data_IF_693732035319
#
_entry.id   IF_693732035319
#
_cell.length_a   1.000
_cell.length_b   1.000
_cell.length_c   1.000
_cell.angle_alpha   90.00
_cell.angle_beta   90.00
_cell.angle_gamma   90.00
#
_symmetry.space_group_name_H-M   'P 1'
#
loop_
_entity.id
_entity.type
_entity.pdbx_description
1 polymer ?
#
# COMPACT_ATOMS: atom_id res chain seq x y z
N UNK A 1 33.25 -16.08 48.27
CA UNK A 1 33.10 -17.68 48.40
C UNK A 1 31.79 -17.42 47.97
N UNK A 2 31.25 -18.90 47.20
CA UNK A 2 29.73 -19.77 46.80
C UNK A 2 28.89 -18.88 46.11
N UNK A 3 28.31 -18.78 44.90
CA UNK A 3 27.72 -20.12 43.88
C UNK A 3 26.13 -20.08 44.60
N UNK A 4 25.11 -19.93 44.08
CA UNK A 4 24.18 -20.59 43.06
C UNK A 4 23.37 -20.00 42.25
N UNK A 5 23.31 -20.09 41.02
CA UNK A 5 22.60 -21.65 40.57
C UNK A 5 21.23 -21.12 39.81
N UNK A 6 20.74 -20.76 38.98
CA UNK A 6 19.72 -21.51 38.30
C UNK A 6 19.09 -21.99 38.70
N UNK A 7 17.13 -21.83 38.62
CA UNK A 7 16.49 -22.86 38.18
C UNK A 7 14.88 -22.23 37.79
N UNK A 8 14.69 -22.76 36.51
CA UNK A 8 12.97 -22.34 36.25
C UNK A 8 12.11 -23.33 36.45
N UNK A 9 11.05 -22.94 36.80
CA UNK A 9 9.80 -23.98 36.41
C UNK A 9 8.97 -23.67 35.10
N UNK A 10 8.42 -24.17 34.10
CA UNK A 10 7.66 -24.64 33.19
C UNK A 10 6.90 -25.50 33.29
N UNK A 11 5.36 -25.29 32.50
CA UNK A 11 4.69 -26.42 32.94
C UNK A 11 3.53 -26.05 34.35
N UNK A 12 2.35 -25.73 33.73
CA UNK A 12 1.10 -26.23 33.49
C UNK A 12 -0.14 -25.51 33.40
N UNK A 13 -1.44 -26.69 32.68
CA UNK A 13 -2.73 -25.56 32.62
C UNK A 13 -3.15 -25.17 31.47
N UNK A 14 -4.02 -25.33 30.58
CA UNK A 14 -4.96 -26.60 30.55
C UNK A 14 -5.31 -26.72 29.21
N UNK A 15 -5.28 -27.93 28.59
CA UNK A 15 -6.09 -28.56 27.45
C UNK A 15 -7.28 -29.40 28.09
N UNK A 16 -8.68 -28.89 27.54
CA UNK A 16 -9.43 -29.84 27.48
C UNK A 16 -11.14 -29.89 27.81
N UNK A 17 -11.35 -29.38 26.69
CA UNK A 17 -13.33 -30.00 26.42
C UNK A 17 -13.31 -30.11 24.83
N UNK A 18 -13.38 -31.45 25.07
CA UNK A 18 -14.20 -32.04 24.03
C UNK A 18 -15.55 -32.51 24.56
N UNK A 19 -16.83 -32.12 23.82
CA UNK A 19 -17.75 -33.49 23.61
C UNK A 19 -18.99 -33.15 24.54
N UNK A 20 -19.80 -32.82 23.36
CA UNK A 20 -21.21 -33.17 22.77
C UNK A 20 -21.89 -32.97 21.07
N UNK A 21 -21.78 -33.90 20.23
CA UNK A 21 -22.80 -34.93 19.63
C UNK A 21 -23.71 -33.58 18.68
N UNK A 22 -23.39 -34.26 17.49
CA UNK A 22 -24.68 -34.68 16.44
C UNK A 22 -25.64 -33.66 16.19
N UNK A 23 -25.81 -33.28 14.97
CA UNK A 23 -26.49 -33.61 14.13
C UNK A 23 -26.39 -32.63 12.59
N UNK A 24 -26.17 -33.96 11.53
CA UNK A 24 -25.88 -33.01 10.17
C UNK A 24 -27.94 -32.66 9.79
N UNK A 25 -28.06 -31.04 9.49
CA UNK A 25 -29.21 -31.27 8.04
C UNK A 25 -28.54 -30.12 7.44
N UNK A 26 -28.18 -30.79 5.63
CA UNK A 26 -28.00 -29.92 5.33
C UNK A 26 -29.16 -28.79 4.62
N UNK A 27 -28.69 -27.61 4.12
CA UNK A 27 -29.76 -27.02 3.60
C UNK A 27 -28.53 -25.98 2.43
N UNK A 28 -28.57 -26.27 0.98
CA UNK A 28 -28.17 -25.74 -0.35
C UNK A 28 -29.48 -24.68 -0.50
N UNK A 29 -29.32 -23.36 -0.59
CA UNK A 29 -29.96 -22.64 -1.66
C UNK A 29 -31.53 -22.35 -1.71
N UNK A 30 -31.83 -21.12 -1.20
CA UNK A 30 -32.04 -20.17 -2.24
C UNK A 30 -32.45 -18.76 -2.11
N UNK A 31 -32.49 -17.86 -3.37
CA UNK A 31 -32.51 -16.80 -3.81
C UNK A 31 -34.17 -16.77 -4.12
N UNK A 32 -34.72 -15.38 -3.04
CA UNK A 32 -36.31 -14.99 -3.80
C UNK A 32 -36.24 -13.70 -4.80
N UNK A 33 -36.50 -14.06 -5.86
CA UNK A 33 -37.75 -12.99 -6.01
C UNK A 33 -39.23 -13.80 -7.46
N UNK A 34 -39.88 -12.91 -7.06
CA UNK A 34 -41.38 -13.03 -6.55
C UNK A 34 -42.22 -13.25 -8.05
N UNK A 35 -43.72 -13.94 -7.67
CA UNK A 35 -44.03 -14.73 -8.84
C UNK A 35 -44.84 -13.86 -9.61
N UNK A 36 -45.14 -14.68 -10.93
CA UNK A 36 -46.23 -15.00 -11.73
C UNK A 36 -46.50 -15.90 -11.93
N UNK A 37 -47.75 -16.96 -12.26
CA UNK A 37 -49.23 -16.44 -12.52
C UNK A 37 -49.09 -17.31 -13.59
N UNK A 38 -49.82 -18.44 -13.65
CA UNK A 38 -49.52 -19.70 -14.32
C UNK A 38 -50.38 -20.92 -14.28
N UNK A 39 -51.59 -21.65 -14.22
CA UNK A 39 -52.13 -22.93 -14.11
C UNK A 39 -51.69 -23.98 -15.17
N UNK A 40 -52.46 -25.50 -15.11
CA UNK A 40 -50.99 -26.56 -15.93
C UNK A 40 -52.03 -26.56 -17.23
N UNK A 41 -51.34 -27.16 -18.38
CA UNK A 41 -52.09 -27.83 -19.46
C UNK A 41 -51.33 -29.51 -19.91
N UNK A 42 -51.77 -30.33 -19.64
CA UNK A 42 -51.77 -31.56 -20.37
C UNK A 42 -50.07 -31.71 -21.25
N UNK A 43 -49.94 -32.77 -20.66
CA UNK A 43 -50.03 -33.90 -21.69
C UNK A 43 -49.06 -34.05 -23.06
N UNK A 44 -47.81 -34.53 -22.93
CA UNK A 44 -47.46 -35.91 -23.73
C UNK A 44 -46.10 -36.17 -23.43
N UNK A 45 -45.58 -37.28 -23.59
CA UNK A 45 -44.79 -38.56 -23.52
C UNK A 45 -44.32 -38.63 -24.67
N UNK A 46 -43.60 -38.23 -25.56
CA UNK A 46 -43.07 -39.20 -26.83
C UNK A 46 -41.22 -38.94 -26.92
N UNK A 47 -40.98 -40.18 -26.46
CA UNK A 47 -39.66 -40.78 -27.06
C UNK A 47 -39.61 -41.13 -28.24
N UNK A 48 -38.70 -39.63 -29.20
CA UNK A 48 -38.07 -40.52 -30.24
C UNK A 48 -36.49 -40.44 -29.98
N UNK A 49 -35.67 -41.10 -30.54
CA UNK A 49 -34.46 -41.42 -30.91
C UNK A 49 -34.26 -41.43 -32.59
N UNK A 50 -34.02 -40.74 -32.97
CA UNK A 50 -33.01 -40.38 -34.76
C UNK A 50 -31.63 -39.78 -34.43
N UNK A 51 -30.68 -40.82 -34.76
CA UNK A 51 -30.64 -41.03 -35.94
C UNK A 51 -29.68 -40.31 -36.99
N UNK A 52 -28.01 -40.67 -36.83
CA UNK A 52 -27.14 -40.05 -38.06
C UNK A 52 -27.75 -39.53 -38.87
N UNK A 53 -27.77 -38.96 -39.88
CA UNK A 53 -27.57 -38.73 -41.46
C UNK A 53 -26.21 -37.25 -41.65
N UNK A 54 -25.74 -37.70 -42.42
CA UNK A 54 -24.62 -37.05 -43.20
C UNK A 54 -25.13 -36.27 -44.04
N UNK A 55 -24.96 -35.07 -43.65
CA UNK A 55 -24.90 -33.50 -45.00
C UNK A 55 -23.99 -32.82 -44.73
N UNK A 56 -23.41 -32.73 -45.81
CA UNK A 56 -22.59 -31.84 -46.39
C UNK A 56 -22.20 -30.41 -46.04
N UNK A 57 -21.46 -29.94 -45.06
CA UNK A 57 -21.49 -28.35 -44.78
C UNK A 57 -20.10 -27.90 -45.29
N UNK A 58 -20.11 -27.03 -45.85
CA UNK A 58 -18.91 -26.46 -46.44
C UNK A 58 -18.20 -25.43 -45.29
N UNK A 59 -16.97 -25.12 -45.01
CA UNK A 59 -16.52 -24.03 -43.37
C UNK A 59 -16.51 -22.56 -44.19
N UNK A 60 -17.28 -22.38 -43.84
CA UNK A 60 -16.94 -20.61 -43.96
C UNK A 60 -16.14 -20.22 -42.92
N UNK A 61 -15.51 -19.06 -43.90
CA UNK A 61 -14.08 -18.50 -43.02
C UNK A 61 -14.10 -17.48 -42.46
N UNK A 62 -14.14 -17.92 -41.19
CA UNK A 62 -13.85 -16.62 -39.79
C UNK A 62 -13.78 -17.28 -38.91
N UNK A 63 -13.06 -17.83 -38.13
CA UNK A 63 -12.61 -17.67 -36.81
C UNK A 63 -10.89 -18.17 -36.68
N UNK A 64 -10.60 -17.12 -36.94
CA UNK A 64 -9.14 -16.34 -36.39
C UNK A 64 -9.16 -15.54 -35.25
N UNK A 65 -9.98 -16.03 -34.00
CA UNK A 65 -9.87 -15.27 -32.78
C UNK A 65 -8.42 -14.97 -32.24
N UNK A 66 -7.84 -14.28 -32.92
CA UNK A 66 -6.71 -13.81 -31.90
C UNK A 66 -6.66 -13.62 -30.08
N UNK A 67 -5.56 -14.15 -29.90
CA UNK A 67 -5.33 -14.16 -28.38
C UNK A 67 -5.21 -12.46 -28.03
N UNK A 68 -6.01 -11.40 -28.91
CA UNK A 68 -5.29 -10.19 -28.49
C UNK A 68 -6.32 -9.03 -27.95
N UNK A 69 -7.84 -10.05 -27.55
CA UNK A 69 -9.27 -9.05 -26.93
C UNK A 69 -9.28 -9.15 -25.68
N UNK A 70 -8.42 -9.56 -25.03
CA UNK A 70 -8.84 -9.83 -23.38
C UNK A 70 -7.95 -8.14 -22.95
N UNK A 71 -7.28 -7.45 -23.82
CA UNK A 71 -6.50 -6.19 -22.84
C UNK A 71 -7.65 -5.16 -22.83
N UNK A 72 -8.36 -5.20 -23.49
CA UNK A 72 -9.20 -3.76 -24.67
C UNK A 72 -10.20 -3.45 -24.24
N UNK A 73 -10.96 -3.84 -22.87
CA UNK A 73 -11.97 -3.56 -22.41
C UNK A 73 -12.01 -2.90 -20.64
N UNK A 74 -11.28 -2.42 -20.25
CA UNK A 74 -10.93 -1.65 -19.06
C UNK A 74 -10.55 0.12 -19.61
N UNK A 75 -10.74 0.51 -20.54
CA UNK A 75 -11.02 1.67 -21.02
C UNK A 75 -11.68 2.77 -21.34
N UNK A 76 -12.90 3.00 -20.64
CA UNK A 76 -13.66 3.81 -21.08
C UNK A 76 -14.14 4.51 -19.58
N UNK A 77 -14.07 5.58 -19.39
CA UNK A 77 -14.55 6.49 -18.53
C UNK A 77 -13.79 6.45 -16.81
N UNK A 78 -12.44 6.81 -16.81
CA UNK A 78 -12.21 8.16 -15.95
C UNK A 78 -10.78 8.89 -16.58
N UNK A 79 -11.35 9.91 -17.52
CA UNK A 79 -10.39 10.91 -18.12
C UNK A 79 -10.06 11.48 -16.35
N UNK A 80 -9.33 11.18 -15.63
CA UNK A 80 -8.93 11.31 -14.31
C UNK A 80 -7.53 12.03 -14.34
N UNK A 81 -7.62 13.36 -14.44
CA UNK A 81 -6.20 13.93 -14.51
C UNK A 81 -4.92 13.10 -13.63
N UNK A 82 -4.00 12.45 -14.96
CA UNK A 82 -2.85 12.29 -13.93
C UNK A 82 -2.30 13.14 -13.27
N UNK A 83 -0.92 12.71 -12.48
CA UNK A 83 -0.11 13.65 -11.78
C UNK A 83 1.21 14.25 -12.82
N UNK A 84 1.03 15.85 -12.87
CA UNK A 84 1.76 16.50 -13.47
C UNK A 84 3.16 16.04 -12.96
N UNK A 85 3.46 16.00 -11.72
CA UNK A 85 4.58 16.06 -11.11
C UNK A 85 4.64 15.04 -9.74
N UNK A 86 5.43 13.86 -9.25
CA UNK A 86 5.40 13.76 -7.79
C UNK A 86 6.41 13.56 -7.10
N UNK A 87 6.43 14.20 -6.25
CA UNK A 87 7.59 14.66 -5.62
C UNK A 87 7.69 13.27 -4.05
N UNK A 88 8.64 12.39 -4.37
CA UNK A 88 9.68 11.63 -3.51
C UNK A 88 10.39 12.03 -2.61
N UNK A 89 9.73 12.04 -1.09
CA UNK A 89 10.64 12.80 0.36
C UNK A 89 11.39 11.96 1.27
N UNK A 90 12.42 11.64 0.85
CA UNK A 90 13.20 11.22 1.87
C UNK A 90 14.23 11.84 2.99
N UNK A 91 14.02 11.13 4.36
CA UNK A 91 14.83 11.90 5.19
C UNK A 91 15.07 10.81 6.57
N UNK A 92 15.81 11.00 7.52
CA UNK A 92 15.78 10.33 8.52
C UNK A 92 15.32 11.20 9.45
N UNK A 93 14.41 10.39 10.78
CA UNK A 93 13.74 10.79 11.65
C UNK A 93 14.14 12.52 12.28
N UNK A 94 13.65 13.18 12.93
CA UNK A 94 13.80 14.46 12.83
C UNK A 94 14.80 15.66 12.18
N UNK A 95 14.70 15.29 10.88
CA UNK A 95 15.16 15.94 9.74
C UNK A 95 14.11 17.32 9.57
N UNK A 96 12.98 17.20 9.93
CA UNK A 96 12.24 17.94 9.94
C UNK A 96 11.28 18.21 8.04
N UNK A 97 11.35 16.78 8.00
CA UNK A 97 10.52 16.52 6.82
C UNK A 97 9.09 17.04 6.66
N UNK A 98 8.03 16.13 7.95
CA UNK A 98 6.92 16.70 7.99
C UNK A 98 6.77 17.99 7.82
N UNK A 99 7.51 18.66 8.39
CA UNK A 99 7.28 19.87 8.17
C UNK A 99 7.31 20.46 6.94
N UNK A 100 8.31 20.28 6.22
CA UNK A 100 8.48 20.72 5.09
C UNK A 100 7.23 20.28 4.39
N UNK A 101 7.02 19.40 4.13
CA UNK A 101 6.21 18.70 3.41
C UNK A 101 4.24 19.43 3.91
N UNK A 102 4.37 19.59 4.85
CA UNK A 102 3.18 20.44 5.48
C UNK A 102 3.41 21.78 5.23
N UNK A 103 4.58 22.72 4.92
CA UNK A 103 4.19 23.98 4.32
C UNK A 103 4.31 23.71 2.73
N UNK A 104 4.55 22.95 1.87
CA UNK A 104 4.09 22.59 0.89
C UNK A 104 3.19 22.52 0.06
N UNK A 105 2.56 21.30 1.63
CA UNK A 105 0.77 21.61 1.42
C UNK A 105 0.20 22.65 1.55
N UNK A 106 0.41 23.27 2.41
CA UNK A 106 -0.51 25.10 2.62
C UNK A 106 -0.09 25.29 1.52
N UNK A 107 1.09 26.19 1.18
CA UNK A 107 1.62 26.87 -0.45
C UNK A 107 0.80 26.09 -1.72
N UNK A 108 0.50 24.67 -1.49
CA UNK A 108 -0.03 24.62 -3.02
C UNK A 108 -1.51 24.41 -2.78
N UNK A 109 -2.14 24.20 -1.80
CA UNK A 109 -3.49 23.72 -1.55
C UNK A 109 -4.11 23.06 -2.01
N UNK A 110 -5.33 23.30 -2.82
CA UNK A 110 -5.96 22.20 -3.88
C UNK A 110 -5.41 21.47 -4.66
N UNK A 111 -4.12 22.00 -4.87
CA UNK A 111 -3.58 21.24 -6.45
C UNK A 111 -2.77 20.24 -5.79
N UNK A 112 -2.36 20.01 -4.28
CA UNK A 112 -1.38 19.27 -4.10
C UNK A 112 -2.35 17.97 -3.23
N UNK A 113 -1.53 17.03 -3.21
CA UNK A 113 -2.00 15.64 -2.49
C UNK A 113 -0.59 15.22 -1.38
N UNK A 114 -1.49 15.10 -0.57
CA UNK A 114 0.01 14.22 0.65
C UNK A 114 -0.19 12.47 0.65
N UNK A 115 0.33 11.71 -0.19
CA UNK A 115 0.18 10.49 0.20
C UNK A 115 1.37 9.70 1.25
N UNK A 116 1.06 9.24 2.10
CA UNK A 116 1.79 8.05 2.92
C UNK A 116 1.86 6.63 2.63
N UNK A 117 2.88 5.90 1.80
CA UNK A 117 3.02 4.89 2.15
C UNK A 117 2.72 3.76 3.56
N UNK A 118 3.00 4.49 4.47
CA UNK A 118 2.68 3.74 5.79
C UNK A 118 1.33 3.84 6.27
N UNK A 119 0.36 4.64 5.26
CA UNK A 119 -1.13 4.50 5.98
C UNK A 119 -2.01 3.04 5.23
N UNK A 120 -1.18 2.35 4.11
CA UNK A 120 -1.91 1.64 3.55
C UNK A 120 -1.10 -0.33 4.48
N UNK A 121 0.23 0.08 4.99
CA UNK A 121 0.70 -1.23 5.46
C UNK A 121 -0.17 -1.35 6.74
N UNK A 122 -0.15 0.35 7.75
CA UNK A 122 -1.06 -0.08 9.24
C UNK A 122 -2.30 -0.48 8.34
N UNK A 123 -3.47 -0.21 7.48
CA UNK A 123 -4.23 -0.29 7.60
C UNK A 123 -4.59 -2.03 7.05
N UNK A 124 -3.90 -2.51 6.67
CA UNK A 124 -3.80 -3.67 6.09
C UNK A 124 -3.21 -4.52 7.44
N UNK A 125 -2.52 -4.37 8.02
CA UNK A 125 -1.92 -5.36 9.29
C UNK A 125 -2.64 -5.47 10.22
N UNK A 126 -3.47 -4.33 10.48
CA UNK A 126 -4.71 -3.66 11.49
C UNK A 126 -5.89 -4.78 10.86
N UNK A 127 -6.22 -5.10 9.88
CA UNK A 127 -7.13 -5.72 9.28
C UNK A 127 -6.70 -7.03 9.14
N UNK A 128 -5.79 -7.52 8.75
CA UNK A 128 -5.18 -9.17 9.10
C UNK A 128 -5.11 -9.61 10.50
N UNK A 129 -4.56 -8.85 11.08
CA UNK A 129 -4.10 -9.25 12.56
C UNK A 129 -5.60 -8.90 13.17
N UNK A 130 -7.02 -8.42 13.33
CA UNK A 130 -7.81 -7.56 14.11
C UNK A 130 -7.78 -6.86 15.08
N UNK A 131 -6.79 -5.89 14.87
CA UNK A 131 -6.58 -4.81 15.51
C UNK A 131 -6.76 -3.46 15.12
N UNK A 132 -7.04 -2.22 16.67
CA UNK A 132 -7.86 -1.30 16.13
C UNK A 132 -6.90 -0.15 15.68
N UNK A 133 -7.24 0.02 14.16
CA UNK A 133 -6.86 1.30 13.06
C UNK A 133 -6.23 2.43 14.20
N UNK A 134 -7.32 3.01 14.62
CA UNK A 134 -7.00 4.07 15.04
C UNK A 134 -5.86 4.33 15.94
N UNK A 135 -5.75 3.24 16.96
CA UNK A 135 -5.09 3.22 18.18
C UNK A 135 -3.36 3.18 17.20
N UNK A 136 -3.50 1.93 16.02
CA UNK A 136 -2.03 2.20 15.37
C UNK A 136 -1.69 3.64 14.52
N UNK A 137 -2.66 4.20 14.29
CA UNK A 137 -2.25 5.30 13.72
C UNK A 137 -2.38 6.47 15.20
N UNK A 138 -2.55 6.54 15.84
CA UNK A 138 -2.04 6.91 16.83
C UNK A 138 -0.34 6.72 17.23
N UNK A 139 0.05 8.09 18.16
CA UNK A 139 1.69 8.06 18.72
C UNK A 139 1.73 7.61 20.12
N UNK A 140 1.42 6.40 20.24
CA UNK A 140 1.04 5.80 21.41
C UNK A 140 2.06 4.67 22.16
N UNK A 141 2.25 3.86 22.91
CA UNK A 141 2.73 2.80 22.96
C UNK A 141 2.07 1.75 22.13
N UNK A 142 1.00 1.35 22.18
CA UNK A 142 0.07 0.66 21.18
C UNK A 142 1.25 0.18 19.86
N UNK A 143 1.31 1.90 19.16
CA UNK A 143 2.02 1.53 18.00
C UNK A 143 3.67 1.18 17.86
N UNK A 144 3.98 1.21 18.72
CA UNK A 144 5.40 1.47 19.48
C UNK A 144 5.76 -0.10 19.28
N UNK A 145 4.69 -1.03 20.19
CA UNK A 145 4.66 -1.95 20.39
C UNK A 145 4.67 -3.38 19.09
N UNK A 146 3.81 -2.95 18.70
CA UNK A 146 3.42 -3.48 17.41
C UNK A 146 4.47 -3.49 15.92
N UNK A 147 5.50 -2.31 16.17
CA UNK A 147 6.44 -1.52 15.28
C UNK A 147 7.20 -2.59 14.41
N UNK A 148 7.94 -3.10 15.18
CA UNK A 148 8.91 -4.42 14.76
C UNK A 148 8.44 -5.65 13.86
N UNK A 149 7.08 -6.12 14.34
CA UNK A 149 6.16 -7.27 13.66
C UNK A 149 5.96 -6.24 12.37
N UNK A 150 5.37 -5.59 12.52
CA UNK A 150 4.46 -4.49 11.10
C UNK A 150 5.72 -4.24 10.30
N UNK A 151 7.08 -3.85 10.70
CA UNK A 151 8.12 -3.62 9.35
C UNK A 151 8.18 -5.41 9.08
N UNK A 152 8.61 -6.07 9.95
CA UNK A 152 9.09 -7.68 9.37
C UNK A 152 8.11 -7.73 8.27
N UNK A 153 6.57 -8.01 8.78
CA UNK A 153 5.32 -8.36 7.40
C UNK A 153 5.43 -7.45 6.31
N UNK A 154 5.86 -6.36 6.52
CA UNK A 154 5.49 -5.44 5.80
C UNK A 154 6.86 -5.56 4.19
N UNK A 155 8.25 -5.73 5.24
CA UNK A 155 8.76 -6.53 4.20
C UNK A 155 8.44 -7.63 3.49
N UNK A 156 8.37 -9.38 4.15
CA UNK A 156 7.85 -9.97 3.64
C UNK A 156 6.93 -9.82 2.94
N UNK A 157 5.59 -8.91 2.74
CA UNK A 157 4.58 -8.36 1.58
C UNK A 157 5.51 -7.57 0.61
N UNK A 158 6.51 -7.06 0.67
CA UNK A 158 7.40 -6.33 -0.41
C UNK A 158 8.45 -7.35 -1.39
N UNK A 159 8.98 -8.54 -0.49
CA UNK A 159 9.70 -9.44 -1.05
C UNK A 159 8.60 -10.36 -2.35
N UNK A 160 7.17 -10.25 -2.44
CA UNK A 160 6.64 -10.56 -3.12
C UNK A 160 5.99 -9.73 -3.98
N UNK A 161 5.37 -8.19 -3.66
CA UNK A 161 5.63 -7.09 -4.50
C UNK A 161 5.69 -6.16 -3.65
N UNK A 162 7.14 -5.74 -4.57
CA UNK A 162 7.95 -4.49 -4.43
C UNK A 162 7.08 -3.20 -3.98
N UNK A 163 5.69 -2.83 -4.85
CA UNK A 163 4.76 -1.83 -5.54
C UNK A 163 3.86 -1.93 -4.69
N UNK A 164 3.13 -3.20 -3.85
CA UNK A 164 1.83 -3.53 -3.18
C UNK A 164 1.25 -2.05 -2.61
N UNK A 165 2.18 -1.63 -1.56
CA UNK A 165 1.60 -0.05 -0.48
C UNK A 165 1.90 0.69 -1.62
N UNK A 166 3.09 0.96 -2.43
CA UNK A 166 2.73 2.20 -3.41
C UNK A 166 1.45 2.65 -3.98
N UNK A 167 1.24 1.51 -5.02
CA UNK A 167 -0.21 1.39 -5.54
C UNK A 167 -1.30 1.77 -4.91
N UNK A 168 -1.44 0.82 -3.49
CA UNK A 168 -2.50 0.86 -2.87
C UNK A 168 -2.54 2.51 -2.55
N UNK A 169 -1.31 2.91 -1.80
CA UNK A 169 -1.41 4.41 -1.20
C UNK A 169 -1.99 5.42 -2.77
N UNK A 170 -1.31 4.72 -3.65
CA UNK A 170 -1.61 6.03 -5.32
C UNK A 170 -3.21 5.93 -5.61
N UNK A 171 -3.51 4.70 -5.35
CA UNK A 171 -5.07 4.53 -5.51
C UNK A 171 -6.22 5.20 -4.66
N UNK A 172 -5.69 4.99 -3.31
CA UNK A 172 -6.04 5.80 -2.57
C UNK A 172 -6.66 7.68 -2.40
N UNK A 173 -5.42 8.23 -2.96
CA UNK A 173 -4.93 9.57 -3.28
C UNK A 173 -6.22 9.81 -4.06
N UNK A 174 -6.19 11.38 -3.88
CA UNK A 174 -6.97 12.51 -4.65
C UNK A 174 -6.33 12.84 -5.43
N UNK A 175 -6.68 12.50 -6.93
CA UNK A 175 -6.53 13.41 -8.58
C UNK A 175 -5.84 14.24 -8.55
N UNK A 176 -4.80 14.76 -8.06
CA UNK A 176 -4.43 16.31 -7.76
C UNK A 176 -2.92 16.57 -8.91
N UNK A 177 -2.48 17.78 -9.46
CA UNK A 177 -1.76 17.72 -10.39
C UNK A 177 -0.10 17.41 -9.58
N UNK A 178 -0.20 17.73 -8.34
CA UNK A 178 0.91 17.58 -7.81
C UNK A 178 0.53 16.50 -6.55
N UNK A 179 1.83 15.21 -6.65
CA UNK A 179 1.73 14.53 -5.48
C UNK A 179 2.87 14.34 -4.73
N UNK A 180 2.75 14.57 -3.20
CA UNK A 180 4.04 14.71 -2.39
C UNK A 180 3.50 13.33 -1.70
N UNK A 181 4.40 12.15 -1.93
CA UNK A 181 5.33 10.88 -1.70
C UNK A 181 5.90 11.30 -0.04
N UNK A 182 5.12 11.61 1.10
CA UNK A 182 6.07 11.63 1.93
C UNK A 182 7.02 11.32 2.81
N UNK A 183 6.84 9.74 3.14
CA UNK A 183 7.78 8.81 3.31
C UNK A 183 8.25 7.40 2.92
N UNK A 184 8.29 7.74 1.22
CA UNK A 184 9.85 6.75 0.92
C UNK A 184 10.89 6.44 2.22
N UNK A 185 10.87 5.10 2.17
CA UNK A 185 12.03 4.49 3.23
C UNK A 185 13.06 3.70 2.75
N UNK A 186 12.60 3.04 1.02
CA UNK A 186 13.45 2.37 0.45
C UNK A 186 13.54 2.43 -1.04
N UNK A 187 14.90 2.05 -1.05
CA UNK A 187 15.48 2.31 -2.49
C UNK A 187 14.42 1.47 -4.37
N UNK A 188 13.36 -0.08 -3.42
CA UNK A 188 12.35 -0.04 -4.00
C UNK A 188 11.32 0.50 -4.41
N UNK A 189 10.69 1.53 -3.26
CA UNK A 189 9.90 2.54 -3.73
C UNK A 189 10.33 3.18 -4.45
N UNK A 190 11.25 4.15 -4.80
CA UNK A 190 12.10 4.95 -5.46
C UNK A 190 11.79 4.19 -6.95
N UNK A 191 12.36 2.82 -7.10
CA UNK A 191 12.16 2.12 -8.08
C UNK A 191 10.79 1.78 -8.71
N UNK A 192 9.79 1.55 -8.17
CA UNK A 192 8.48 1.43 -8.43
C UNK A 192 7.70 3.00 -8.66
N UNK A 193 7.94 3.67 -8.32
CA UNK A 193 7.58 5.24 -8.92
C UNK A 193 8.34 5.43 -9.89
N UNK A 194 9.50 5.40 -10.52
CA UNK A 194 10.30 5.41 -11.89
C UNK A 194 9.86 4.69 -12.73
N UNK A 195 9.37 3.54 -12.13
CA UNK A 195 8.89 2.37 -13.28
C UNK A 195 7.54 2.93 -13.83
N UNK A 196 6.96 3.24 -12.85
CA UNK A 196 5.26 3.65 -13.35
C UNK A 196 5.24 5.01 -13.68
N UNK A 197 6.05 5.78 -13.52
CA UNK A 197 5.64 7.38 -13.46
C UNK A 197 6.91 7.87 -14.20
N UNK A 198 8.08 7.15 -14.74
CA UNK A 198 8.90 7.94 -15.32
C UNK A 198 9.56 9.27 -14.89
N UNK A 199 9.47 10.33 -15.77
CA UNK A 199 10.20 11.32 -15.83
C UNK A 199 9.03 12.11 -14.62
N UNK A 200 8.23 12.15 -14.42
CA UNK A 200 7.65 12.53 -13.29
C UNK A 200 7.85 12.81 -12.10
N UNK A 201 8.88 11.73 -11.93
CA UNK A 201 9.15 11.62 -9.93
C UNK A 201 10.64 12.28 -10.08
N UNK A 202 10.22 12.80 -9.12
CA UNK A 202 11.21 13.87 -8.47
C UNK A 202 11.34 13.56 -7.22
N UNK A 203 12.93 13.17 -6.84
CA UNK A 203 13.33 12.86 -5.80
C UNK A 203 13.93 13.28 -4.52
N UNK A 204 13.68 13.82 -3.65
CA UNK A 204 14.13 15.00 -2.44
C UNK A 204 14.57 14.64 -1.29
N UNK A 205 15.68 14.38 -1.04
CA UNK A 205 16.28 13.77 0.09
C UNK A 205 16.35 15.21 1.29
N UNK A 206 16.08 14.97 2.33
CA UNK A 206 16.47 15.94 3.53
C UNK A 206 17.53 15.64 4.68
N UNK A 207 18.47 16.41 4.33
CA UNK A 207 19.21 15.93 5.78
C UNK A 207 19.45 17.12 7.19
N UNK A 208 19.75 16.69 7.66
CA UNK A 208 20.10 17.64 9.22
C UNK A 208 21.31 16.88 9.84
N UNK A 209 22.15 17.67 10.24
CA UNK A 209 23.43 17.15 10.99
C UNK A 209 22.58 16.49 12.77
N UNK A 210 23.69 16.05 13.03
CA UNK A 210 23.06 15.00 14.63
C UNK A 210 22.66 16.01 15.78
N UNK A 211 23.55 17.12 15.85
CA UNK A 211 23.69 18.01 16.68
C UNK A 211 22.06 18.79 16.53
N UNK A 212 21.65 19.64 15.15
CA UNK A 212 20.63 19.76 14.69
C UNK A 212 19.22 18.79 15.54
N UNK A 213 19.44 17.67 15.05
CA UNK A 213 18.32 16.38 15.02
C UNK A 213 18.01 16.24 16.74
N UNK A 214 19.36 16.34 17.42
CA UNK A 214 19.28 15.92 19.07
C UNK A 214 18.40 17.34 19.81
N UNK A 215 18.86 18.70 19.34
CA UNK A 215 18.20 19.74 19.61
C UNK A 215 16.41 19.52 19.30
N UNK A 216 15.91 18.88 18.22
CA UNK A 216 14.74 18.83 17.67
C UNK A 216 13.73 17.13 18.68
N UNK A 217 14.79 17.23 20.05
CA UNK A 217 14.58 15.91 20.49
C UNK A 217 14.68 14.30 19.77
N UNK A 218 15.48 14.05 18.98
CA UNK A 218 16.44 13.09 18.19
C UNK A 218 17.07 12.13 19.82
N UNK A 219 16.63 11.17 20.05
CA UNK A 219 17.25 10.32 21.33
C UNK A 219 17.29 9.28 20.55
N UNK A 220 18.84 9.05 19.69
CA UNK A 220 18.88 7.42 19.19
C UNK A 220 18.61 6.30 20.30
N UNK A 221 17.84 5.36 19.06
CA UNK A 221 16.91 4.10 19.80
C UNK A 221 17.27 3.06 18.95
N UNK A 222 18.29 2.06 19.78
CA UNK A 222 18.60 0.79 19.13
C UNK A 222 17.46 -0.10 18.70
N UNK A 223 17.56 -0.49 17.02
CA UNK A 223 16.44 -1.46 16.81
C UNK A 223 15.03 -0.28 16.16
N UNK A 224 14.91 1.49 15.80
CA UNK A 224 14.33 1.75 15.61
C UNK A 224 15.39 2.68 14.23
N UNK A 225 16.72 3.05 14.99
CA UNK A 225 17.29 4.13 14.11
C UNK A 225 18.08 3.59 13.43
N UNK A 226 18.51 2.19 13.55
CA UNK A 226 19.22 1.70 13.28
C UNK A 226 18.88 0.41 11.93
N UNK A 227 17.78 0.53 11.78
CA UNK A 227 16.92 -0.91 10.47
C UNK A 227 16.75 -0.21 9.61
N UNK A 228 16.53 -1.07 8.68
CA UNK A 228 16.58 -0.87 7.05
C UNK A 228 15.18 0.17 6.52
N UNK A 229 14.49 0.06 7.66
CA UNK A 229 13.45 1.28 7.43
C UNK A 229 13.96 2.96 7.92
N UNK A 230 15.26 3.08 8.06
CA UNK A 230 15.86 4.42 8.28
C UNK A 230 16.79 4.57 7.52
N UNK A 231 17.29 3.59 7.38
CA UNK A 231 18.58 3.27 6.65
C UNK A 231 18.98 3.12 5.25
N UNK A 232 17.73 2.29 5.07
CA UNK A 232 17.48 2.11 3.15
C UNK A 232 17.63 2.80 1.84
N UNK A 233 18.00 3.99 2.40
CA UNK A 233 18.34 5.27 1.01
C UNK A 233 19.56 6.13 1.75
N UNK A 234 20.45 5.50 2.75
CA UNK A 234 21.59 6.26 3.02
C UNK A 234 22.63 6.30 1.65
N UNK A 235 22.57 4.73 1.09
CA UNK A 235 23.28 5.20 0.08
C UNK A 235 22.94 5.32 -1.31
N UNK A 236 21.69 6.06 -1.45
CA UNK A 236 21.09 6.26 -2.69
C UNK A 236 21.61 7.65 -3.09
N UNK A 237 22.16 7.88 -4.35
CA UNK A 237 22.96 9.03 -4.50
C UNK A 237 22.07 9.95 -5.78
N UNK A 238 21.09 9.15 -6.54
CA UNK A 238 20.75 9.96 -7.56
C UNK A 238 19.34 10.44 -7.43
N UNK A 239 19.45 12.03 -6.32
CA UNK A 239 18.33 12.56 -5.73
C UNK A 239 18.79 13.71 -6.87
N UNK A 240 17.08 14.47 -7.25
CA UNK A 240 16.98 15.49 -7.80
C UNK A 240 16.87 16.53 -7.16
N UNK A 241 17.20 16.76 -5.95
CA UNK A 241 16.96 17.40 -4.92
C UNK A 241 17.83 17.24 -3.49
N UNK A 242 18.92 17.67 -2.90
CA UNK A 242 19.14 17.62 -1.63
C UNK A 242 18.83 18.94 -0.65
N UNK A 243 18.05 18.63 0.32
CA UNK A 243 18.00 20.26 1.43
C UNK A 243 18.76 19.93 2.39
N UNK A 244 19.37 20.47 3.02
CA UNK A 244 19.64 20.89 4.71
C UNK A 244 18.94 21.59 5.16
N UNK A 245 18.93 20.88 6.15
CA UNK A 245 17.82 21.44 7.54
C UNK A 245 18.40 21.37 8.45
N UNK A 246 19.74 21.13 8.64
CA UNK A 246 20.50 21.25 10.10
C UNK A 246 21.19 22.68 10.01
N UNK A 247 22.49 22.71 10.40
CA UNK A 247 22.91 23.85 11.02
C UNK A 247 23.74 24.59 9.34
N UNK A 248 23.75 26.13 9.51
CA UNK A 248 23.83 26.57 7.71
C UNK A 248 22.62 26.37 6.96
N UNK A 249 21.63 25.66 7.31
CA UNK A 249 20.07 25.78 6.39
C UNK A 249 20.11 27.31 5.70
N UNK A 250 19.20 26.93 4.62
CA UNK A 250 18.85 28.25 3.93
C UNK A 250 17.35 28.16 4.56
N UNK A 251 17.06 29.56 4.70
CA UNK A 251 15.47 30.26 4.89
C UNK A 251 14.50 29.31 4.66
N UNK A 252 13.48 28.85 5.46
CA UNK A 252 12.66 28.00 4.56
C UNK A 252 11.84 28.33 3.50
N UNK A 253 11.55 30.04 2.97
CA UNK A 253 11.29 29.89 1.62
C UNK A 253 12.29 29.60 0.82
N UNK A 254 13.96 30.14 0.77
CA UNK A 254 14.33 29.05 -0.26
C UNK A 254 14.48 28.33 -0.36
N UNK A 255 14.29 26.74 0.61
CA UNK A 255 14.17 25.44 0.72
C UNK A 255 12.96 25.04 -0.45
N UNK A 256 11.53 25.81 0.05
CA UNK A 256 10.68 25.89 -0.98
C UNK A 256 10.72 26.15 -2.16
N UNK A 257 10.87 27.11 -2.17
CA UNK A 257 11.58 28.05 -4.13
C UNK A 257 12.12 26.54 -4.18
N UNK A 258 13.41 26.16 -4.30
CA UNK A 258 14.17 24.88 -4.74
C UNK A 258 13.44 24.08 -5.02
N UNK A 259 12.17 23.68 -4.40
CA UNK A 259 11.62 22.52 -4.02
C UNK A 259 9.70 22.75 -5.27
N UNK A 260 9.94 24.18 -5.41
CA UNK A 260 8.82 24.96 -6.09
C UNK A 260 9.54 24.59 -7.97
N UNK A 261 10.56 24.81 -8.34
CA UNK A 261 11.83 24.47 -9.29
C UNK A 261 11.28 23.31 -9.70
N UNK A 262 10.86 22.24 -8.80
CA UNK A 262 11.28 20.89 -9.91
C UNK A 262 9.62 20.65 -10.57
N UNK A 263 8.60 21.77 -10.10
CA UNK A 263 7.58 21.53 -10.54
C UNK A 263 7.38 22.35 -11.68
N UNK A 264 6.80 21.70 -13.19
CA UNK A 264 6.60 22.18 -14.41
C UNK A 264 5.94 23.39 -14.02
N UNK A 265 6.17 24.03 -14.83
CA UNK A 265 5.12 25.33 -14.74
C UNK A 265 3.40 24.85 -15.42
N UNK A 266 2.58 25.26 -14.63
CA UNK A 266 0.84 24.44 -15.13
C UNK A 266 0.60 25.23 -15.57
#
# INVERSE_FOLDING_TARGET
MSCLSIRQPAQQLIRNRRTHMHTIVNFYNKAGCPRGGGVPGDGVVVTRRCSLHRGLFQPSPTCARTRRDFKEHKTTLMTGMSPQVILLFSGKRKCGKDFLTNRLKEKFGETCEIIRISEPIKSHWAKENNLNLNELLSDGEYKEFYRLAMIKWSDEMREKDYGCFCRTACGNALVKPIWIVSDIRRTTDIQWFKETYGELVKTIRLTADEDTRIERGFQFKCGVDDVASECGLDNYNEWNLVINNGKGKQSLEEQLSRIAELIPVL
#
